data_IF_267420024122
#
_entry.id   IF_267420024122
#
_cell.length_a   1.000
_cell.length_b   1.000
_cell.length_c   1.000
_cell.angle_alpha   90.00
_cell.angle_beta   90.00
_cell.angle_gamma   90.00
#
_symmetry.space_group_name_H-M   'P 1'
#
loop_
_entity.id
_entity.type
_entity.pdbx_description
1 polymer ?
#
# COMPACT_ATOMS: atom_id res chain seq x y z
N UNK A 1 16.21 -39.49 -0.72
CA UNK A 1 15.46 -38.43 -2.00
C UNK A 1 16.39 -37.72 -2.51
N UNK A 2 16.98 -38.03 -3.93
CA UNK A 2 18.13 -37.13 -3.93
C UNK A 2 18.40 -35.96 -4.06
N UNK A 3 18.56 -35.08 -3.44
CA UNK A 3 18.09 -33.62 -3.44
C UNK A 3 18.49 -32.69 -4.83
N UNK A 4 18.78 -33.30 -6.20
CA UNK A 4 19.33 -33.28 -7.53
C UNK A 4 18.22 -33.47 -8.17
N UNK A 5 17.27 -34.56 -7.83
CA UNK A 5 15.84 -35.27 -8.11
C UNK A 5 14.35 -34.44 -7.96
N UNK A 6 15.14 -34.03 -6.93
CA UNK A 6 14.04 -32.33 -6.13
C UNK A 6 14.18 -31.06 -6.92
N UNK A 7 15.09 -30.92 -7.25
CA UNK A 7 15.59 -29.19 -7.75
C UNK A 7 15.03 -29.17 -9.32
N UNK A 8 15.36 -30.71 -9.75
CA UNK A 8 14.95 -31.02 -11.24
C UNK A 8 13.30 -30.86 -11.52
N UNK A 9 12.75 -31.40 -10.56
CA UNK A 9 11.20 -31.38 -10.30
C UNK A 9 10.73 -29.77 -10.08
N UNK A 10 11.94 -29.37 -9.04
CA UNK A 10 11.12 -28.07 -9.01
C UNK A 10 11.48 -26.96 -9.98
N UNK A 11 12.43 -27.30 -10.88
CA UNK A 11 12.78 -26.27 -11.86
C UNK A 11 11.60 -26.72 -13.28
N UNK A 12 11.41 -28.30 -13.24
CA UNK A 12 9.93 -28.96 -14.31
C UNK A 12 9.05 -28.01 -14.02
N UNK A 13 8.01 -28.26 -12.88
CA UNK A 13 7.08 -27.68 -12.18
C UNK A 13 7.00 -26.11 -12.47
N UNK A 14 8.26 -25.49 -12.58
CA UNK A 14 8.11 -24.09 -12.44
C UNK A 14 8.19 -23.90 -13.97
N UNK A 15 9.03 -24.31 -14.95
CA UNK A 15 8.99 -24.50 -16.41
C UNK A 15 7.30 -24.57 -16.72
N UNK A 16 6.97 -25.55 -16.67
CA UNK A 16 5.66 -25.84 -17.14
C UNK A 16 4.37 -25.23 -16.50
N UNK A 17 4.56 -24.52 -15.24
CA UNK A 17 3.87 -22.77 -14.42
C UNK A 17 3.62 -21.94 -15.46
N UNK A 18 5.22 -21.85 -15.75
CA UNK A 18 5.58 -20.77 -16.97
C UNK A 18 4.63 -20.76 -18.19
N UNK A 19 4.77 -22.41 -18.92
CA UNK A 19 4.43 -22.82 -19.93
C UNK A 19 3.13 -22.82 -20.43
N UNK A 20 2.42 -23.25 -19.16
CA UNK A 20 1.04 -23.76 -19.37
C UNK A 20 0.10 -22.58 -19.02
N UNK A 21 0.52 -21.26 -18.71
CA UNK A 21 -0.30 -19.77 -18.45
C UNK A 21 0.58 -19.07 -19.21
N UNK A 22 0.72 -19.03 -20.50
CA UNK A 22 0.60 -18.02 -21.23
C UNK A 22 -0.90 -16.62 -21.18
N UNK A 23 -0.48 -16.53 -19.47
CA UNK A 23 -1.67 -15.33 -19.42
C UNK A 23 -1.03 -14.39 -19.97
N UNK A 24 -1.65 -14.04 -21.54
CA UNK A 24 -1.77 -12.69 -21.81
C UNK A 24 -2.16 -12.07 -21.13
N UNK A 25 -1.95 -11.75 -19.81
CA UNK A 25 -2.32 -10.58 -19.20
C UNK A 25 -2.10 -9.21 -20.00
N UNK A 26 -2.72 -8.76 -20.75
CA UNK A 26 -3.20 -7.54 -21.29
C UNK A 26 -3.83 -6.70 -20.20
N UNK A 27 -2.64 -6.37 -19.49
CA UNK A 27 -3.27 -4.86 -18.27
C UNK A 27 -3.96 -3.58 -19.25
N UNK A 28 -4.83 -3.94 -19.20
CA UNK A 28 -5.54 -2.70 -19.77
C UNK A 28 -5.22 -1.20 -18.90
N UNK A 29 -5.43 -0.27 -18.69
CA UNK A 29 -5.31 1.01 -18.02
C UNK A 29 -6.41 0.74 -17.02
N UNK A 30 -6.49 1.35 -15.79
CA UNK A 30 -7.15 1.05 -14.56
C UNK A 30 -8.41 1.92 -14.99
N UNK A 31 -9.37 1.76 -16.16
CA UNK A 31 -10.71 1.94 -16.59
C UNK A 31 -11.58 1.81 -15.84
N UNK A 32 -12.00 3.19 -15.19
CA UNK A 32 -13.19 2.35 -14.21
C UNK A 32 -14.44 2.73 -14.61
N UNK A 33 -15.13 1.85 -15.11
CA UNK A 33 -16.65 1.98 -15.86
C UNK A 33 -17.02 1.53 -14.97
N UNK A 34 -18.40 2.30 -14.87
CA UNK A 34 -19.52 2.77 -14.11
C UNK A 34 -20.50 1.71 -14.92
N UNK A 35 -20.95 0.78 -14.20
CA UNK A 35 -21.82 0.03 -14.88
C UNK A 35 -23.12 0.64 -14.78
N UNK A 36 -23.75 1.65 -13.21
CA UNK A 36 -24.97 2.20 -13.17
C UNK A 36 -24.91 3.77 -13.56
N UNK A 37 -23.99 4.03 -14.47
CA UNK A 37 -23.73 5.34 -15.50
C UNK A 37 -24.48 5.20 -16.92
N UNK A 38 -25.49 5.73 -17.06
CA UNK A 38 -26.22 5.08 -18.63
C UNK A 38 -25.37 5.53 -19.68
N UNK A 39 -25.02 4.67 -20.22
CA UNK A 39 -23.87 4.47 -21.62
C UNK A 39 -25.32 5.20 -22.86
N UNK A 40 -24.85 5.97 -23.37
CA UNK A 40 -25.26 6.74 -24.34
C UNK A 40 -24.42 7.03 -25.27
N UNK A 41 -24.73 7.49 -26.42
CA UNK A 41 -24.07 8.11 -27.92
C UNK A 41 -23.59 9.41 -27.36
N UNK A 42 -22.05 9.54 -27.46
CA UNK A 42 -21.57 10.62 -26.80
C UNK A 42 -21.36 11.08 -25.23
N UNK A 43 -21.91 9.82 -24.43
CA UNK A 43 -22.00 9.82 -22.69
C UNK A 43 -21.34 8.18 -22.95
N UNK A 44 -20.03 7.75 -23.30
CA UNK A 44 -19.70 6.34 -22.93
C UNK A 44 -18.40 6.47 -22.61
N UNK A 45 -17.53 7.34 -22.73
CA UNK A 45 -16.16 7.02 -22.50
C UNK A 45 -15.89 6.55 -20.82
N UNK A 46 -14.72 5.99 -20.74
CA UNK A 46 -14.58 5.47 -19.41
C UNK A 46 -13.47 6.47 -18.27
N UNK A 47 -14.12 6.21 -17.02
CA UNK A 47 -13.07 7.37 -16.43
C UNK A 47 -11.62 6.66 -16.34
N UNK A 48 -10.94 8.16 -16.51
CA UNK A 48 -9.69 7.91 -16.61
C UNK A 48 -9.04 9.51 -16.05
N UNK A 49 -8.39 8.81 -14.46
CA UNK A 49 -7.43 9.45 -13.80
C UNK A 49 -6.13 10.53 -14.88
N UNK A 50 -6.42 11.64 -14.83
CA UNK A 50 -5.89 12.47 -15.65
C UNK A 50 -4.67 13.42 -14.70
N UNK A 51 -3.63 13.30 -14.83
CA UNK A 51 -2.44 14.43 -14.36
C UNK A 51 -2.56 15.56 -15.14
N UNK A 52 -2.52 16.98 -14.26
CA UNK A 52 -2.77 18.22 -14.46
C UNK A 52 -1.29 18.78 -14.05
N UNK A 53 -0.34 19.01 -15.31
CA UNK A 53 0.98 19.42 -15.08
C UNK A 53 0.44 20.96 -15.53
N UNK A 54 1.65 21.59 -14.30
CA UNK A 54 0.91 23.50 -14.43
C UNK A 54 1.92 23.77 -14.91
N UNK A 55 2.10 25.39 -14.88
CA UNK A 55 3.25 25.79 -15.10
C UNK A 55 2.80 27.47 -15.06
N UNK A 56 3.61 27.93 -13.95
CA UNK A 56 3.25 29.47 -13.18
C UNK A 56 4.15 30.49 -14.19
N UNK A 57 4.34 31.23 -15.15
CA UNK A 57 5.12 32.20 -15.67
C UNK A 57 6.17 31.41 -16.22
N UNK A 58 5.65 30.13 -16.97
CA UNK A 58 7.09 29.02 -17.81
C UNK A 58 7.72 28.25 -16.69
N UNK A 59 7.65 29.00 -15.12
CA UNK A 59 8.32 27.66 -14.51
C UNK A 59 7.47 26.33 -14.48
N UNK A 60 7.58 24.71 -14.21
CA UNK A 60 7.34 24.01 -13.98
C UNK A 60 6.64 24.01 -12.38
N UNK A 61 5.63 24.04 -11.96
CA UNK A 61 4.98 23.68 -10.12
C UNK A 61 3.79 22.57 -10.15
N UNK A 62 3.55 22.72 -9.27
CA UNK A 62 2.67 21.57 -8.46
C UNK A 62 1.73 21.16 -9.72
N UNK A 63 2.13 19.31 -9.75
CA UNK A 63 1.38 18.36 -10.47
C UNK A 63 0.30 18.48 -9.62
N UNK A 64 -1.26 18.19 -10.05
CA UNK A 64 -2.58 17.90 -9.44
C UNK A 64 -3.42 16.43 -10.36
N UNK A 65 -4.17 15.65 -9.36
CA UNK A 65 -4.48 14.52 -9.88
C UNK A 65 -5.95 14.78 -10.01
N UNK A 66 -6.76 14.50 -11.02
CA UNK A 66 -8.27 14.80 -11.67
C UNK A 66 -8.59 13.90 -12.45
N UNK A 67 -10.05 13.72 -12.91
CA UNK A 67 -10.72 12.56 -13.63
C UNK A 67 -11.17 13.23 -14.63
N UNK A 68 -10.72 12.68 -15.92
CA UNK A 68 -11.87 13.31 -17.08
C UNK A 68 -13.30 12.23 -17.35
N UNK A 69 -14.28 13.18 -17.50
CA UNK A 69 -15.60 12.95 -17.75
C UNK A 69 -15.41 11.85 -18.84
N UNK A 70 -17.27 11.15 -18.39
CA UNK A 70 -18.14 10.09 -19.59
C UNK A 70 -18.33 11.00 -20.49
N UNK A 71 -18.19 11.94 -21.03
CA UNK A 71 -18.26 12.21 -22.22
C UNK A 71 -16.93 13.60 -23.08
N UNK A 72 -16.91 13.85 -23.70
CA UNK A 72 -16.12 14.69 -24.66
C UNK A 72 -15.37 14.13 -25.68
N UNK A 73 -14.02 14.29 -26.10
CA UNK A 73 -13.04 13.77 -26.15
C UNK A 73 -12.17 13.26 -25.25
N UNK A 74 -11.59 11.70 -25.16
CA UNK A 74 -10.70 11.30 -24.21
C UNK A 74 -9.24 11.45 -24.43
N UNK A 75 -8.75 12.55 -25.89
CA UNK A 75 -7.52 12.77 -26.28
C UNK A 75 -6.63 13.40 -24.96
N UNK A 76 -5.96 12.53 -24.14
CA UNK A 76 -4.97 12.89 -23.44
C UNK A 76 -3.83 12.61 -23.84
N UNK A 77 -2.35 13.47 -23.51
CA UNK A 77 -1.08 12.78 -23.81
C UNK A 77 -1.07 11.68 -23.30
N UNK A 78 0.04 11.08 -23.57
CA UNK A 78 0.52 10.00 -23.13
C UNK A 78 2.23 10.07 -22.50
N UNK A 79 2.64 11.72 -22.81
CA UNK A 79 3.62 12.25 -22.67
C UNK A 79 3.48 13.38 -21.36
N UNK A 80 4.47 13.67 -20.79
CA UNK A 80 4.11 14.29 -19.14
C UNK A 80 4.67 15.29 -20.12
N UNK A 81 5.78 15.79 -21.10
CA UNK A 81 6.95 17.10 -21.17
C UNK A 81 6.00 17.55 -22.89
N UNK A 82 4.75 17.78 -23.20
CA UNK A 82 4.21 18.32 -23.95
C UNK A 82 4.01 19.93 -23.82
N UNK A 83 3.68 20.68 -24.67
CA UNK A 83 4.01 22.41 -24.49
C UNK A 83 2.12 22.50 -23.82
N UNK A 84 2.62 23.19 -22.60
CA UNK A 84 1.09 23.65 -21.93
C UNK A 84 0.18 24.35 -22.60
N UNK A 85 -0.45 24.81 -22.44
CA UNK A 85 -2.09 25.63 -22.78
C UNK A 85 -2.57 26.53 -21.98
N UNK A 86 -2.57 27.80 -22.44
CA UNK A 86 -2.89 28.54 -21.08
C UNK A 86 -4.24 28.33 -20.36
N UNK A 87 -4.05 28.57 -19.00
CA UNK A 87 -5.18 28.19 -18.39
C UNK A 87 -6.00 29.78 -18.11
N UNK A 88 -7.50 30.00 -18.47
CA UNK A 88 -8.23 31.30 -18.56
C UNK A 88 -9.52 31.16 -17.58
N UNK A 89 -9.95 31.89 -16.50
CA UNK A 89 -11.07 31.62 -15.73
C UNK A 89 -12.53 32.00 -16.80
N UNK A 90 -13.43 31.06 -16.57
CA UNK A 90 -14.69 31.52 -17.11
C UNK A 90 -15.21 32.82 -16.64
N UNK A 91 -16.08 33.52 -17.43
CA UNK A 91 -16.60 34.70 -17.22
C UNK A 91 -18.31 34.73 -17.42
N UNK A 92 -19.65 34.02 -16.97
CA UNK A 92 -19.42 33.57 -15.89
C UNK A 92 -18.68 32.29 -15.18
N UNK A 93 -17.78 32.51 -14.08
CA UNK A 93 -17.57 31.52 -13.62
C UNK A 93 -17.89 29.75 -13.76
N UNK A 94 -19.78 29.96 -13.38
CA UNK A 94 -20.22 28.18 -13.60
C UNK A 94 -20.10 28.24 -14.74
N UNK A 95 -19.54 29.06 -15.96
CA UNK A 95 -20.07 29.13 -17.39
C UNK A 95 -21.19 28.28 -17.82
N UNK A 96 -22.38 28.52 -17.07
CA UNK A 96 -23.65 28.15 -17.51
C UNK A 96 -24.39 29.55 -18.29
N UNK A 97 -23.73 29.98 -18.88
CA UNK A 97 -23.90 30.74 -20.04
C UNK A 97 -22.79 30.89 -20.96
N UNK A 98 -22.83 31.07 -22.44
CA UNK A 98 -21.42 31.83 -22.69
C UNK A 98 -20.82 32.80 -22.27
N UNK A 99 -19.81 32.17 -22.21
CA UNK A 99 -18.63 33.22 -21.24
C UNK A 99 -18.06 34.27 -22.16
N UNK A 100 -18.13 35.19 -21.64
CA UNK A 100 -17.33 36.67 -22.21
C UNK A 100 -15.54 36.45 -22.80
N UNK A 101 -15.24 35.45 -22.17
CA UNK A 101 -13.76 35.91 -22.31
C UNK A 101 -13.26 34.93 -23.69
N UNK A 102 -13.04 35.64 -24.77
CA UNK A 102 -12.62 34.80 -25.73
C UNK A 102 -11.39 34.32 -26.06
N UNK A 103 -11.08 32.97 -24.94
CA UNK A 103 -9.94 32.44 -25.11
C UNK A 103 -9.43 31.11 -26.46
N UNK A 104 -9.19 32.14 -27.32
CA UNK A 104 -9.15 31.27 -28.42
C UNK A 104 -7.86 30.23 -28.43
N UNK A 105 -8.48 28.45 -28.53
CA UNK A 105 -7.32 27.74 -27.61
C UNK A 105 -7.20 27.03 -26.17
N UNK A 106 -7.47 28.43 -25.17
CA UNK A 106 -7.35 28.42 -24.14
C UNK A 106 -8.12 27.13 -23.39
N UNK A 107 -7.38 26.71 -22.12
CA UNK A 107 -8.25 25.44 -21.06
C UNK A 107 -9.00 26.56 -20.38
N UNK A 108 -10.14 26.21 -20.24
CA UNK A 108 -11.29 26.69 -19.13
C UNK A 108 -11.43 26.14 -17.95
N UNK A 109 -10.80 26.75 -17.02
CA UNK A 109 -11.05 26.55 -15.45
C UNK A 109 -12.57 27.75 -14.97
N UNK A 110 -13.46 26.55 -14.50
CA UNK A 110 -14.93 26.67 -14.21
C UNK A 110 -15.12 25.92 -13.39
N UNK A 111 -16.29 26.63 -12.53
CA UNK A 111 -16.85 26.24 -11.20
C UNK A 111 -17.97 25.27 -10.90
N UNK A 112 -17.89 24.45 -10.20
CA UNK A 112 -19.58 22.88 -10.14
C UNK A 112 -20.43 24.05 -9.64
N UNK A 113 -21.48 24.02 -10.18
CA UNK A 113 -22.73 24.63 -9.57
C UNK A 113 -23.45 24.97 -10.68
N UNK A 114 -24.91 24.86 -10.56
CA UNK A 114 -25.41 25.54 -10.80
C UNK A 114 -26.42 25.10 -12.39
N UNK A 115 -25.50 24.54 -13.24
CA UNK A 115 -25.91 23.51 -14.15
C UNK A 115 -24.99 22.25 -14.62
N UNK A 116 -25.84 21.45 -15.55
CA UNK A 116 -24.94 19.99 -16.00
C UNK A 116 -23.40 20.02 -16.28
N UNK A 117 -22.74 19.37 -16.11
CA UNK A 117 -21.45 19.70 -16.67
C UNK A 117 -21.01 19.60 -17.70
N UNK A 118 -21.82 18.41 -18.64
CA UNK A 118 -22.30 18.69 -20.15
C UNK A 118 -22.74 19.92 -20.57
N UNK A 119 -23.69 20.99 -20.16
CA UNK A 119 -24.04 22.36 -20.09
C UNK A 119 -22.34 23.53 -20.24
N UNK A 120 -21.93 23.64 -19.25
CA UNK A 120 -20.66 23.99 -18.96
C UNK A 120 -19.95 23.74 -20.06
N UNK A 121 -19.51 23.08 -20.59
CA UNK A 121 -18.72 21.83 -21.70
C UNK A 121 -19.03 22.14 -23.20
N UNK A 122 -20.14 22.25 -23.01
CA UNK A 122 -20.82 22.92 -24.36
C UNK A 122 -20.90 24.51 -24.36
N UNK A 123 -21.04 25.09 -23.55
CA UNK A 123 -20.60 26.59 -23.29
C UNK A 123 -19.41 26.83 -23.78
N UNK A 124 -18.18 26.14 -23.07
CA UNK A 124 -17.10 26.68 -23.20
C UNK A 124 -16.45 26.10 -24.73
N UNK A 125 -17.25 25.36 -25.11
CA UNK A 125 -16.71 24.88 -26.76
C UNK A 125 -16.97 25.97 -27.56
N UNK A 126 -18.13 26.31 -27.40
CA UNK A 126 -19.00 27.45 -28.27
C UNK A 126 -17.99 28.70 -27.83
N UNK A 127 -17.02 28.74 -27.00
CA UNK A 127 -16.23 30.14 -27.06
C UNK A 127 -14.92 29.19 -27.26
N UNK A 128 -14.87 28.45 -28.24
CA UNK A 128 -13.49 27.89 -29.03
C UNK A 128 -12.03 27.91 -27.36
N UNK A 129 -12.74 26.96 -26.33
CA UNK A 129 -12.46 26.45 -25.71
C UNK A 129 -11.32 25.34 -26.10
N UNK A 130 -10.08 24.96 -25.85
CA UNK A 130 -9.65 23.79 -26.07
C UNK A 130 -9.79 22.58 -25.05
N UNK A 131 -10.29 22.73 -23.94
CA UNK A 131 -10.17 21.76 -22.91
C UNK A 131 -10.91 22.04 -21.80
N UNK A 132 -11.45 22.02 -20.94
CA UNK A 132 -12.26 22.38 -19.57
C UNK A 132 -11.36 21.74 -18.25
N UNK A 133 -11.23 22.78 -17.39
CA UNK A 133 -11.18 21.91 -15.93
C UNK A 133 -12.21 22.71 -14.67
N UNK A 134 -12.87 21.37 -14.68
CA UNK A 134 -14.08 22.29 -13.56
C UNK A 134 -13.83 21.78 -12.37
N UNK A 135 -13.77 22.74 -11.69
CA UNK A 135 -13.37 22.62 -10.08
C UNK A 135 -14.64 22.12 -8.91
N UNK A 136 -14.12 20.84 -8.39
CA UNK A 136 -15.62 20.52 -7.78
C UNK A 136 -15.33 21.28 -6.16
N UNK A 137 -16.76 21.44 -5.52
CA UNK A 137 -17.05 22.00 -4.61
C UNK A 137 -16.32 21.07 -3.06
N UNK A 138 -15.97 20.46 -3.35
CA UNK A 138 -15.72 19.09 -2.42
C UNK A 138 -13.90 18.78 -2.19
N UNK A 139 -13.52 18.54 -1.99
CA UNK A 139 -12.02 17.92 -1.68
C UNK A 139 -11.68 16.74 -2.44
N UNK A 140 -12.70 16.10 -2.50
CA UNK A 140 -12.97 14.85 -3.32
C UNK A 140 -13.00 14.87 -4.97
N UNK A 141 -12.60 13.60 -5.45
CA UNK A 141 -12.68 13.47 -6.87
C UNK A 141 -14.45 12.76 -6.64
N UNK A 142 -14.78 13.44 -7.91
CA UNK A 142 -16.39 13.15 -8.45
C UNK A 142 -16.13 12.72 -9.94
N UNK A 143 -17.14 11.19 -10.51
CA UNK A 143 -17.24 11.09 -11.57
C UNK A 143 -18.07 12.22 -12.31
N UNK A 144 -17.62 12.28 -13.21
CA UNK A 144 -19.01 13.13 -14.49
C UNK A 144 -19.38 12.72 -15.22
N UNK A 145 -20.80 12.54 -14.98
CA UNK A 145 -21.67 11.22 -15.59
C UNK A 145 -22.81 12.57 -16.41
N UNK A 146 -23.51 11.76 -17.05
CA UNK A 146 -24.61 12.38 -18.06
C UNK A 146 -25.99 12.87 -17.69
N UNK A 147 -26.80 13.46 -17.69
CA UNK A 147 -28.30 13.26 -17.13
C UNK A 147 -29.09 12.06 -17.99
N UNK A 148 -30.09 11.59 -17.27
CA UNK A 148 -31.12 10.26 -18.18
C UNK A 148 -31.62 10.97 -19.18
N UNK A 149 -32.16 12.54 -18.91
CA UNK A 149 -32.69 13.26 -20.13
C UNK A 149 -31.99 13.79 -20.87
N UNK A 150 -30.67 13.93 -21.08
CA UNK A 150 -30.25 14.68 -22.02
C UNK A 150 -30.25 13.92 -23.28
N UNK A 151 -30.14 14.29 -24.52
CA UNK A 151 -30.29 13.53 -25.96
C UNK A 151 -29.17 14.09 -26.94
N UNK A 152 -28.50 13.92 -28.05
CA UNK A 152 -27.29 14.20 -28.45
C UNK A 152 -26.66 14.80 -27.24
N UNK A 153 -25.06 13.83 -27.18
CA UNK A 153 -24.27 14.63 -26.58
C UNK A 153 -23.18 14.88 -27.60
N UNK A 154 -23.02 15.97 -28.43
CA UNK A 154 -21.56 16.10 -29.41
C UNK A 154 -20.78 17.29 -28.61
N UNK A 155 -20.34 16.66 -27.88
CA UNK A 155 -18.79 17.35 -27.31
C UNK A 155 -17.57 17.26 -27.83
N UNK A 156 -17.06 17.73 -28.01
CA UNK A 156 -15.63 17.88 -28.95
C UNK A 156 -14.44 18.07 -28.32
N UNK A 157 -14.75 18.60 -26.92
CA UNK A 157 -13.30 19.18 -25.89
C UNK A 157 -13.34 18.12 -24.73
N UNK A 158 -12.02 17.89 -24.31
CA UNK A 158 -11.99 17.24 -23.11
C UNK A 158 -12.56 17.80 -21.84
N UNK A 159 -13.05 17.05 -21.12
CA UNK A 159 -13.23 17.91 -19.43
C UNK A 159 -12.87 16.87 -18.36
N UNK A 160 -12.01 17.79 -17.69
CA UNK A 160 -11.09 17.49 -16.28
C UNK A 160 -11.72 17.71 -15.28
N UNK A 161 -12.03 16.97 -14.06
CA UNK A 161 -12.59 17.61 -13.02
C UNK A 161 -11.40 17.39 -11.83
N UNK A 162 -11.06 18.72 -11.26
CA UNK A 162 -10.24 18.70 -10.29
C UNK A 162 -10.67 18.94 -8.61
N UNK A 163 -10.24 18.42 -7.45
CA UNK A 163 -10.66 18.72 -6.26
C UNK A 163 -11.00 20.40 -6.19
N UNK A 164 -11.28 20.44 -4.97
CA UNK A 164 -11.40 21.98 -4.69
C UNK A 164 -10.29 22.78 -4.04
N UNK A 165 -9.56 21.98 -3.05
CA UNK A 165 -8.05 22.64 -2.92
C UNK A 165 -7.18 22.51 -4.14
N UNK A 166 -7.27 21.71 -5.25
CA UNK A 166 -6.10 22.18 -5.88
C UNK A 166 -6.70 23.04 -7.21
N UNK A 167 -8.06 23.53 -7.32
CA UNK A 167 -8.76 24.35 -8.16
C UNK A 167 -8.45 26.09 -7.31
N UNK A 168 -8.94 25.82 -5.89
CA UNK A 168 -8.03 27.08 -5.29
C UNK A 168 -7.05 27.61 -5.10
N UNK A 169 -5.91 26.68 -5.02
CA UNK A 169 -4.63 26.86 -5.40
C UNK A 169 -4.23 27.57 -6.72
N UNK A 170 -4.57 27.17 -7.70
CA UNK A 170 -4.57 27.65 -9.04
C UNK A 170 -5.54 28.78 -9.75
N UNK A 171 -6.71 29.05 -8.77
CA UNK A 171 -7.61 30.43 -8.43
C UNK A 171 -6.64 31.42 -8.62
N UNK A 172 -6.08 31.24 -7.24
CA UNK A 172 -5.24 32.29 -6.91
C UNK A 172 -4.06 33.00 -7.04
N UNK A 173 -3.62 31.38 -8.34
CA UNK A 173 -2.26 32.31 -9.13
C UNK A 173 -2.22 33.14 -10.49
N UNK A 174 -4.04 32.47 -10.69
CA UNK A 174 -4.65 33.23 -11.93
C UNK A 174 -5.06 34.75 -11.21
N UNK A 175 -5.83 34.56 -10.38
CA UNK A 175 -6.16 35.91 -9.51
C UNK A 175 -4.79 37.27 -9.15
N UNK A 176 -3.82 36.29 -8.85
CA UNK A 176 -2.28 37.62 -8.36
C UNK A 176 -2.15 37.92 -10.24
N UNK A 177 -2.84 37.50 -11.47
CA UNK A 177 -2.27 38.04 -12.48
C UNK A 177 -0.94 37.08 -12.84
N UNK A 178 -0.61 36.33 -12.50
CA UNK A 178 0.01 35.19 -12.69
C UNK A 178 -0.10 34.62 -14.19
N UNK A 179 0.81 34.10 -15.23
CA UNK A 179 0.40 33.48 -16.39
C UNK A 179 0.69 31.75 -16.15
N UNK A 180 -0.61 31.22 -15.62
CA UNK A 180 -0.81 29.89 -16.01
C UNK A 180 -1.13 29.24 -16.70
N UNK A 181 -0.10 28.05 -17.24
CA UNK A 181 -0.61 26.78 -18.37
C UNK A 181 -0.70 25.64 -17.80
N UNK A 182 -1.27 25.13 -18.68
CA UNK A 182 -1.55 23.69 -17.92
C UNK A 182 -1.39 22.59 -19.24
N UNK A 183 -1.22 21.47 -19.00
CA UNK A 183 -0.73 20.04 -19.54
C UNK A 183 -1.82 18.86 -19.26
N UNK A 184 -2.53 18.22 -19.77
CA UNK A 184 -3.43 17.24 -19.69
C UNK A 184 -3.07 16.24 -19.84
N UNK A 185 -2.61 15.05 -19.39
CA UNK A 185 -1.81 14.08 -19.86
C UNK A 185 -1.98 12.74 -18.93
N UNK A 186 -2.15 11.12 -19.44
CA UNK A 186 -2.69 10.17 -18.75
C UNK A 186 -1.55 9.44 -18.77
N UNK A 187 -0.61 9.23 -17.83
CA UNK A 187 0.78 8.31 -17.71
C UNK A 187 0.43 6.89 -18.17
N UNK A 188 0.31 5.91 -19.23
CA UNK A 188 0.52 4.39 -19.14
C UNK A 188 1.11 3.93 -17.76
N UNK A 189 0.00 3.05 -17.28
CA UNK A 189 0.48 2.02 -15.93
C UNK A 189 1.31 0.87 -16.82
N UNK A 190 2.32 0.25 -16.07
CA UNK A 190 3.12 -0.98 -16.68
C UNK A 190 2.06 -1.82 -16.52
N UNK A 191 2.21 -3.07 -16.55
CA UNK A 191 1.29 -4.05 -16.59
C UNK A 191 1.73 -4.93 -15.12
N UNK A 192 2.66 -4.98 -14.80
CA UNK A 192 3.34 -5.40 -13.66
C UNK A 192 4.55 -4.04 -12.93
N UNK A 193 4.26 -3.96 -11.78
CA UNK A 193 4.56 -2.64 -10.63
C UNK A 193 6.28 -3.50 -10.13
N UNK A 194 7.02 -2.93 -10.35
CA UNK A 194 8.37 -3.35 -10.06
C UNK A 194 8.33 -3.65 -8.62
N UNK A 195 7.37 -2.87 -7.84
CA UNK A 195 7.49 -3.00 -6.48
C UNK A 195 6.05 -4.50 -6.18
N UNK A 196 5.62 -4.84 -6.73
CA UNK A 196 4.86 -6.24 -6.72
C UNK A 196 6.03 -7.43 -7.09
N UNK A 197 6.75 -7.64 -7.94
CA UNK A 197 7.89 -8.64 -8.56
C UNK A 197 8.63 -8.20 -6.81
N UNK A 198 8.81 -7.69 -5.98
CA UNK A 198 9.94 -7.47 -4.99
C UNK A 198 9.24 -7.98 -4.11
N UNK A 199 8.04 -7.46 -3.82
CA UNK A 199 7.42 -8.20 -2.77
C UNK A 199 6.86 -9.64 -2.96
N UNK A 200 7.10 -9.81 -4.20
CA UNK A 200 6.18 -11.45 -4.57
C UNK A 200 7.95 -11.98 -4.05
N UNK A 201 9.02 -11.67 -4.67
CA UNK A 201 10.34 -12.47 -4.30
C UNK A 201 10.43 -12.18 -2.68
N UNK A 202 10.10 -11.61 -1.60
CA UNK A 202 10.35 -11.17 -0.95
C UNK A 202 9.56 -12.44 0.15
N UNK A 203 8.17 -12.35 -0.28
CA UNK A 203 7.18 -13.62 -0.01
C UNK A 203 7.58 -14.73 -0.10
N UNK A 204 8.35 -15.53 -1.49
CA UNK A 204 8.75 -16.32 -1.59
C UNK A 204 9.71 -16.71 -1.22
N UNK A 205 10.71 -15.76 -0.71
CA UNK A 205 12.07 -15.82 -0.54
C UNK A 205 11.94 -16.20 1.55
N UNK A 206 11.36 -15.39 1.96
CA UNK A 206 10.58 -15.71 2.90
C UNK A 206 9.95 -17.18 3.72
N UNK A 207 9.53 -17.84 2.62
CA UNK A 207 8.13 -19.04 2.61
C UNK A 207 9.30 -20.06 2.94
N UNK A 208 10.71 -20.08 1.51
CA UNK A 208 11.76 -20.95 1.87
C UNK A 208 12.64 -20.75 2.73
N UNK A 209 13.17 -19.75 3.03
CA UNK A 209 13.83 -19.39 4.81
C UNK A 209 13.12 -20.08 5.87
N UNK A 210 11.97 -20.13 6.04
CA UNK A 210 10.97 -20.43 6.93
C UNK A 210 11.11 -21.91 6.75
N UNK A 211 10.67 -22.25 6.05
CA UNK A 211 11.02 -24.08 5.44
C UNK A 211 12.15 -24.57 5.96
N UNK A 212 12.74 -23.99 5.45
CA UNK A 212 14.15 -24.06 5.57
C UNK A 212 14.68 -24.63 6.88
N UNK A 213 14.20 -23.20 8.02
CA UNK A 213 14.94 -23.01 9.17
C UNK A 213 13.49 -24.26 9.73
N UNK A 214 12.24 -24.43 9.57
CA UNK A 214 11.51 -25.33 10.45
C UNK A 214 12.36 -26.85 9.85
N UNK A 215 12.65 -27.31 8.90
CA UNK A 215 12.62 -28.64 8.67
C UNK A 215 14.48 -28.71 9.77
N UNK A 216 15.40 -27.62 9.32
CA UNK A 216 16.44 -27.54 10.51
C UNK A 216 15.76 -27.89 11.87
N UNK A 217 15.34 -27.04 12.55
CA UNK A 217 14.69 -27.41 13.89
C UNK A 217 14.36 -28.45 14.17
N UNK A 218 13.51 -29.25 13.38
CA UNK A 218 12.79 -30.46 13.72
C UNK A 218 13.78 -31.42 13.39
N UNK A 219 15.08 -31.45 12.43
CA UNK A 219 15.99 -32.40 12.58
C UNK A 219 16.95 -31.94 13.78
N UNK A 220 17.03 -31.32 14.40
CA UNK A 220 18.23 -30.70 16.02
C UNK A 220 17.32 -31.50 16.45
N UNK A 221 15.94 -31.10 17.10
CA UNK A 221 15.03 -31.91 18.03
C UNK A 221 15.07 -33.46 17.78
N UNK A 222 14.94 -33.91 16.99
CA UNK A 222 14.79 -35.45 16.27
C UNK A 222 16.27 -36.26 17.02
N UNK A 223 17.27 -35.39 16.62
CA UNK A 223 18.75 -35.53 16.88
C UNK A 223 18.70 -35.93 18.50
N UNK A 224 18.65 -34.59 19.06
CA UNK A 224 18.42 -34.76 20.61
C UNK A 224 17.79 -35.62 21.45
N UNK A 225 16.29 -35.77 20.67
CA UNK A 225 15.61 -36.96 21.29
C UNK A 225 15.87 -38.48 20.84
N UNK A 226 17.06 -38.82 19.95
CA UNK A 226 17.72 -39.87 20.03
C UNK A 226 18.88 -40.15 20.91
N UNK A 227 19.75 -39.09 21.02
CA UNK A 227 20.52 -38.64 22.04
C UNK A 227 20.21 -39.04 23.62
N UNK A 228 19.08 -38.56 24.20
CA UNK A 228 18.46 -38.25 24.83
C UNK A 228 17.60 -39.94 25.38
N UNK A 229 17.57 -40.78 23.84
CA UNK A 229 17.03 -42.23 24.11
C UNK A 229 18.03 -43.18 24.61
N UNK A 230 19.32 -42.59 23.78
CA UNK A 230 20.77 -43.25 23.75
C UNK A 230 21.04 -43.85 25.20
N UNK A 231 21.23 -42.14 25.75
CA UNK A 231 21.82 -41.48 27.04
C UNK A 231 20.78 -43.07 28.12
N UNK A 232 19.54 -42.55 28.00
CA UNK A 232 18.35 -43.09 28.83
C UNK A 232 18.43 -44.81 28.57
N UNK A 233 18.99 -45.21 27.96
CA UNK A 233 19.08 -46.90 27.37
C UNK A 233 20.40 -47.42 27.81
N UNK A 234 21.34 -46.67 27.83
CA UNK A 234 22.54 -46.91 28.32
C UNK A 234 22.80 -46.89 30.03
N UNK A 235 21.45 -46.23 30.76
CA UNK A 235 21.12 -46.18 32.16
C UNK A 235 20.44 -47.15 32.79
N UNK A 236 19.46 -48.16 32.46
CA UNK A 236 18.16 -48.87 32.66
C UNK A 236 17.88 -50.07 32.12
N UNK A 237 17.68 -51.12 32.88
CA UNK A 237 17.22 -52.47 32.38
C UNK A 237 15.87 -52.31 32.29
N UNK A 238 14.68 -52.18 31.04
CA UNK A 238 13.81 -52.66 30.86
C UNK A 238 12.62 -52.20 32.20
N UNK A 239 11.73 -51.04 31.93
CA UNK A 239 10.38 -50.76 31.58
C UNK A 239 10.04 -49.41 31.59
N UNK A 240 8.69 -49.29 30.57
CA UNK A 240 7.73 -48.11 30.35
C UNK A 240 8.35 -46.78 30.31
N UNK A 241 8.61 -46.70 28.61
CA UNK A 241 8.29 -45.13 28.38
C UNK A 241 7.12 -44.53 28.25
N UNK A 242 6.94 -43.34 28.73
CA UNK A 242 5.76 -42.74 28.75
C UNK A 242 6.01 -41.59 28.09
N UNK A 243 5.38 -41.14 26.95
CA UNK A 243 6.07 -39.78 25.91
C UNK A 243 5.35 -38.94 26.27
N UNK A 244 5.20 -37.38 26.56
CA UNK A 244 4.49 -36.70 26.22
C UNK A 244 4.85 -35.30 26.26
N UNK A 245 5.91 -35.38 25.03
CA UNK A 245 6.71 -34.04 24.12
C UNK A 245 6.00 -33.13 23.74
N UNK A 246 5.95 -31.79 24.46
CA UNK A 246 4.76 -30.77 23.34
C UNK A 246 5.10 -30.63 21.98
N UNK A 247 3.93 -31.70 21.71
CA UNK A 247 3.51 -31.10 20.29
C UNK A 247 2.18 -30.35 20.49
N UNK A 248 2.11 -28.64 19.89
CA UNK A 248 0.42 -28.66 20.19
C UNK A 248 0.02 -28.54 18.72
N UNK A 249 -0.51 -30.09 18.80
CA UNK A 249 -1.22 -30.22 17.78
C UNK A 249 -2.57 -29.02 17.44
N UNK A 250 -2.53 -28.63 16.09
CA UNK A 250 -3.55 -27.80 15.64
C UNK A 250 -4.99 -28.04 15.41
N UNK A 251 -5.52 -27.83 16.80
CA UNK A 251 -7.14 -28.55 16.21
C UNK A 251 -7.96 -27.77 15.55
N UNK A 252 -8.69 -28.42 14.57
CA UNK A 252 -9.83 -28.00 13.86
C UNK A 252 -10.74 -26.71 14.64
N UNK A 253 -11.08 -27.13 15.75
CA UNK A 253 -11.27 -25.68 16.81
C UNK A 253 -10.42 -24.45 16.64
N UNK A 254 -8.86 -24.67 16.74
CA UNK A 254 -8.38 -23.59 16.60
C UNK A 254 -8.69 -22.71 15.36
N UNK A 255 -8.64 -23.66 14.49
CA UNK A 255 -8.51 -23.10 12.94
C UNK A 255 -9.99 -22.42 13.04
N UNK A 256 -10.81 -22.83 12.95
CA UNK A 256 -12.17 -22.28 12.96
C UNK A 256 -12.31 -21.10 13.60
N UNK A 257 -11.75 -21.01 14.94
CA UNK A 257 -11.68 -19.80 15.68
C UNK A 257 -10.98 -18.92 15.48
N UNK A 258 -9.43 -18.98 14.24
CA UNK A 258 -8.84 -18.35 14.18
C UNK A 258 -9.65 -17.55 12.57
N UNK A 259 -10.55 -18.28 12.12
CA UNK A 259 -10.69 -18.10 10.66
C UNK A 259 -11.89 -16.77 11.24
N UNK A 260 -13.16 -17.09 12.36
CA UNK A 260 -14.24 -16.02 12.97
C UNK A 260 -13.26 -14.92 13.34
N UNK A 261 -13.02 -14.82 14.30
CA UNK A 261 -11.69 -13.90 15.14
C UNK A 261 -10.86 -13.22 13.54
N UNK A 262 -10.08 -13.35 12.57
CA UNK A 262 -10.09 -12.77 11.51
C UNK A 262 -11.04 -12.57 10.93
N UNK A 263 -12.07 -12.97 10.38
CA UNK A 263 -13.16 -12.49 9.58
C UNK A 263 -13.86 -11.42 10.73
N UNK A 264 -14.12 -11.38 11.87
CA UNK A 264 -14.47 -9.98 13.09
C UNK A 264 -13.25 -8.66 12.29
N UNK A 265 -11.87 -8.98 12.69
CA UNK A 265 -11.22 -8.32 12.86
C UNK A 265 -11.80 -7.44 11.25
N UNK A 266 -10.98 -8.09 10.55
CA UNK A 266 -11.28 -7.24 8.78
C UNK A 266 -12.52 -6.34 8.72
N UNK A 267 -13.61 -7.28 9.30
CA UNK A 267 -14.90 -6.54 9.25
C UNK A 267 -14.85 -5.15 10.11
N UNK A 268 -14.24 -5.23 11.53
CA UNK A 268 -13.94 -3.98 12.38
C UNK A 268 -13.31 -2.86 11.69
N UNK A 269 -12.18 -3.79 10.92
CA UNK A 269 -11.22 -2.72 10.34
C UNK A 269 -12.16 -2.39 8.98
N UNK A 270 -13.04 -2.54 8.10
CA UNK A 270 -13.67 -2.17 6.91
C UNK A 270 -14.55 -1.60 7.53
N UNK A 271 -15.26 -1.38 8.79
CA UNK A 271 -16.74 -0.40 8.92
C UNK A 271 -15.68 1.00 9.93
N UNK A 272 -14.82 0.66 10.77
CA UNK A 272 -14.27 1.47 11.67
C UNK A 272 -12.91 2.31 11.55
N UNK A 273 -12.81 2.04 10.13
CA UNK A 273 -11.46 3.12 10.12
C UNK A 273 -11.86 4.87 9.52
N UNK A 274 -11.73 5.07 10.84
CA UNK A 274 -11.93 6.08 11.37
C UNK A 274 -10.55 6.50 12.16
N UNK A 275 -10.05 8.07 12.09
CA UNK A 275 -8.93 8.50 12.27
C UNK A 275 -8.26 7.87 14.41
N UNK A 276 -9.10 7.63 14.58
CA UNK A 276 -9.20 6.85 15.93
C UNK A 276 -8.46 5.86 16.37
N UNK A 277 -9.11 4.73 15.43
CA UNK A 277 -8.68 3.54 15.09
C UNK A 277 -7.69 3.38 14.25
N UNK A 278 -6.94 4.68 13.14
CA UNK A 278 -5.90 4.40 13.14
C UNK A 278 -4.27 4.81 14.06
N UNK A 279 -5.01 5.64 14.77
CA UNK A 279 -4.05 5.79 16.24
C UNK A 279 -4.24 4.95 17.39
N UNK A 280 -5.09 3.80 17.18
CA UNK A 280 -5.22 2.13 17.87
C UNK A 280 -3.76 1.63 17.38
N UNK A 281 -4.01 1.32 16.28
CA UNK A 281 -2.76 0.57 15.16
C UNK A 281 -1.46 0.73 15.29
N UNK A 282 -1.61 2.50 15.75
CA UNK A 282 0.11 3.04 16.10
C UNK A 282 0.36 2.06 17.48
N UNK A 283 -0.32 2.57 18.20
CA UNK A 283 0.20 2.03 19.50
C UNK A 283 0.46 0.61 19.44
N UNK A 284 -0.25 -0.41 19.11
CA UNK A 284 -0.15 -1.96 18.88
C UNK A 284 1.13 -2.26 17.92
N UNK A 285 1.30 -1.30 17.15
CA UNK A 285 2.37 -1.42 15.93
C UNK A 285 3.99 -1.19 17.07
N UNK A 286 3.50 0.09 18.04
CA UNK A 286 4.57 0.33 18.89
C UNK A 286 5.34 -0.59 19.68
N UNK A 287 4.08 -0.98 20.47
CA UNK A 287 4.02 -2.09 20.98
C UNK A 287 5.41 -3.71 20.91
N UNK A 288 4.37 -3.81 19.74
CA UNK A 288 5.28 -5.45 18.43
C UNK A 288 6.16 -4.67 18.44
N UNK A 289 6.79 -3.74 17.79
CA UNK A 289 8.30 -3.02 17.41
C UNK A 289 9.02 -2.95 19.07
N UNK A 290 8.82 -2.72 19.76
CA UNK A 290 9.65 -2.66 20.62
C UNK A 290 9.62 -4.14 21.46
N UNK A 291 8.74 -5.01 21.66
CA UNK A 291 9.36 -6.45 21.59
C UNK A 291 10.20 -7.60 20.58
N UNK A 292 10.07 -6.92 18.98
CA UNK A 292 10.57 -7.41 18.22
C UNK A 292 11.98 -6.95 18.56
N UNK A 293 12.82 -5.02 18.71
CA UNK A 293 13.46 -4.79 18.73
C UNK A 293 14.02 -5.55 19.83
N UNK A 294 13.44 -5.73 20.94
CA UNK A 294 13.56 -6.30 22.38
C UNK A 294 14.89 -7.35 22.38
N UNK A 295 13.73 -8.38 21.64
CA UNK A 295 14.69 -9.67 21.33
C UNK A 295 15.48 -9.68 20.47
N UNK A 296 15.46 -9.15 19.21
CA UNK A 296 16.54 -8.97 18.47
C UNK A 296 18.17 -8.15 19.21
N UNK A 297 17.75 -6.98 19.45
CA UNK A 297 18.69 -6.57 20.17
C UNK A 297 19.60 -7.26 21.22
N UNK A 298 18.67 -8.32 21.94
CA UNK A 298 19.22 -9.27 23.23
C UNK A 298 19.89 -10.12 22.58
N UNK A 299 19.03 -11.03 21.63
CA UNK A 299 20.13 -12.16 20.60
C UNK A 299 21.70 -11.22 20.05
N UNK A 300 21.46 -10.36 19.54
CA UNK A 300 22.89 -10.01 19.26
C UNK A 300 23.88 -9.40 20.33
N UNK A 301 23.41 -9.25 20.80
CA UNK A 301 24.42 -8.54 22.31
C UNK A 301 24.39 -9.78 23.02
N UNK A 302 23.72 -11.10 23.00
CA UNK A 302 24.18 -12.09 24.03
C UNK A 302 25.11 -13.02 22.97
N UNK A 303 25.39 -12.84 21.66
CA UNK A 303 26.00 -13.37 21.06
C UNK A 303 27.63 -12.40 21.47
N UNK A 304 27.49 -11.17 21.23
CA UNK A 304 28.37 -10.61 21.59
C UNK A 304 29.33 -10.66 22.92
N UNK A 305 28.51 -10.67 23.97
CA UNK A 305 28.95 -11.12 25.37
C UNK A 305 28.52 -11.82 25.65
N UNK A 306 28.90 -13.40 24.99
CA UNK A 306 28.72 -14.50 26.10
C UNK A 306 28.89 -14.69 27.91
N UNK A 307 29.16 -13.65 28.20
CA UNK A 307 29.49 -13.55 30.16
C UNK A 307 28.32 -12.69 30.48
N UNK A 308 27.65 -11.79 29.75
CA UNK A 308 26.34 -11.08 30.62
C UNK A 308 25.25 -12.32 30.21
N UNK A 309 24.88 -12.60 28.81
CA UNK A 309 23.82 -13.39 29.17
C UNK A 309 23.45 -14.69 29.80
N UNK A 310 24.22 -14.80 30.70
CA UNK A 310 23.81 -15.72 32.01
C UNK A 310 23.46 -15.32 33.48
N UNK A 311 22.92 -14.16 33.45
CA UNK A 311 23.51 -13.26 34.29
C UNK A 311 21.66 -13.14 34.36
N UNK A 312 20.63 -13.65 35.08
CA UNK A 312 19.08 -13.34 35.30
C UNK A 312 18.72 -12.44 36.62
N UNK A 313 18.11 -12.08 36.54
CA UNK A 313 17.21 -11.14 38.12
C UNK A 313 16.03 -11.22 37.88
N UNK A 314 15.67 -12.29 39.13
CA UNK A 314 14.21 -12.12 39.49
C UNK A 314 13.44 -10.74 39.62
N UNK A 315 12.25 -10.26 39.08
CA UNK A 315 11.69 -9.10 39.44
C UNK A 315 10.25 -9.86 39.62
N UNK A 316 9.66 -9.14 40.46
CA UNK A 316 8.73 -9.87 41.60
C UNK A 316 7.36 -9.69 41.16
N UNK A 317 7.15 -9.40 39.28
CA UNK A 317 5.96 -9.69 38.87
C UNK A 317 6.01 -10.74 37.77
N UNK A 318 7.22 -10.45 37.08
CA UNK A 318 7.14 -10.52 35.41
C UNK A 318 8.59 -12.12 35.51
N UNK A 319 8.92 -12.30 36.69
CA UNK A 319 10.17 -13.58 36.63
C UNK A 319 11.44 -13.43 36.20
N UNK A 320 12.23 -14.17 35.87
CA UNK A 320 13.72 -14.68 36.00
C UNK A 320 13.88 -13.68 34.31
N UNK A 321 14.40 -12.81 34.08
CA UNK A 321 15.02 -11.45 33.14
C UNK A 321 16.38 -11.37 33.07
N UNK A 322 16.76 -11.27 32.00
CA UNK A 322 18.40 -11.24 31.65
C UNK A 322 18.11 -9.89 31.90
N UNK A 323 19.61 -9.65 32.41
CA UNK A 323 20.26 -8.17 32.47
C UNK A 323 20.12 -7.45 31.28
N UNK A 324 20.85 -7.93 29.87
CA UNK A 324 20.29 -7.19 28.62
C UNK A 324 19.20 -7.20 28.18
N UNK A 325 18.46 -7.55 28.52
CA UNK A 325 16.77 -7.24 28.46
C UNK A 325 15.91 -6.02 29.19
N UNK A 326 16.67 -5.74 30.08
CA UNK A 326 16.59 -4.63 31.00
C UNK A 326 17.11 -3.42 30.78
N UNK A 327 18.32 -3.65 30.05
CA UNK A 327 19.42 -2.63 29.60
C UNK A 327 18.70 -1.95 28.46
N UNK A 328 18.39 -2.57 27.27
CA UNK A 328 18.12 -2.94 25.89
C UNK A 328 16.29 -1.86 26.41
N UNK A 329 16.15 -2.41 27.03
CA UNK A 329 14.33 -1.89 26.57
C UNK A 329 13.85 -0.05 26.99
N UNK A 330 14.80 0.42 27.74
CA UNK A 330 15.04 2.28 27.29
C UNK A 330 14.68 2.27 26.09
N UNK A 331 15.97 2.20 25.22
CA UNK A 331 16.62 2.23 23.81
C UNK A 331 15.31 2.04 23.01
N UNK A 332 14.80 0.68 23.20
CA UNK A 332 13.78 0.36 22.95
C UNK A 332 12.75 0.90 22.34
N UNK A 333 11.89 1.04 23.67
CA UNK A 333 10.66 2.26 24.05
C UNK A 333 10.94 3.25 23.43
N UNK A 334 12.06 4.36 23.14
CA UNK A 334 12.85 5.36 23.14
C UNK A 334 12.25 5.58 21.71
N UNK A 335 13.35 4.33 20.67
CA UNK A 335 12.94 4.75 19.66
C UNK A 335 11.22 4.27 18.68
N UNK A 336 10.37 3.16 19.39
CA UNK A 336 8.86 3.04 19.10
C UNK A 336 8.46 4.51 19.64
N UNK A 337 8.64 4.95 20.18
CA UNK A 337 7.63 6.84 20.54
C UNK A 337 8.58 7.70 19.58
N UNK A 338 10.22 7.89 19.50
CA UNK A 338 10.56 8.74 18.49
C UNK A 338 9.78 8.51 16.94
N UNK A 339 9.58 7.38 16.74
CA UNK A 339 9.09 6.65 15.00
C UNK A 339 7.61 7.16 15.44
N UNK A 340 6.67 7.33 16.37
CA UNK A 340 5.27 7.61 16.66
C UNK A 340 4.90 9.01 16.30
N UNK A 341 5.83 9.47 16.76
CA UNK A 341 6.28 10.85 16.76
C UNK A 341 6.29 11.41 15.18
N UNK A 342 7.44 10.98 15.11
CA UNK A 342 8.18 11.10 13.06
C UNK A 342 7.09 10.71 11.88
N UNK A 343 5.86 9.78 12.72
CA UNK A 343 5.76 8.55 11.58
C UNK A 343 4.77 9.54 10.09
N UNK A 344 4.65 10.70 10.48
CA UNK A 344 4.44 11.72 9.59
C UNK A 344 5.26 12.30 8.19
N UNK A 345 6.54 12.40 8.56
CA UNK A 345 7.82 13.00 8.15
C UNK A 345 8.15 12.18 6.78
N UNK A 346 8.91 12.52 6.45
CA UNK A 346 9.07 11.83 4.64
C UNK A 346 10.21 10.59 5.07
N UNK A 347 10.85 10.23 6.04
CA UNK A 347 11.46 9.51 6.55
C UNK A 347 10.65 8.43 7.70
N UNK A 348 9.71 8.94 8.09
CA UNK A 348 8.77 7.78 8.78
C UNK A 348 8.98 6.21 8.59
N UNK A 349 8.56 6.22 6.98
CA UNK A 349 8.78 4.84 6.64
C UNK A 349 10.26 4.02 7.04
N UNK A 350 10.89 4.85 7.04
CA UNK A 350 12.51 3.81 7.55
C UNK A 350 12.03 3.06 8.53
N UNK A 351 11.33 4.27 9.58
CA UNK A 351 11.58 3.55 11.23
C UNK A 351 10.57 2.60 11.00
N UNK A 352 9.47 2.43 10.22
CA UNK A 352 8.52 1.57 9.99
C UNK A 352 9.02 0.03 9.60
N UNK A 353 9.72 0.12 8.53
CA UNK A 353 10.55 -0.76 8.32
C UNK A 353 11.94 -1.63 9.19
N UNK A 354 12.45 -0.17 9.77
CA UNK A 354 12.91 -1.10 11.07
C UNK A 354 12.07 -1.80 12.01
N UNK A 355 10.76 -1.43 12.85
CA UNK A 355 10.28 -2.05 13.95
C UNK A 355 9.10 -2.93 13.11
N UNK A 356 9.07 -3.05 11.99
CA UNK A 356 8.37 -4.19 11.33
C UNK A 356 9.55 -5.23 10.95
N UNK A 357 10.29 -5.14 10.49
CA UNK A 357 11.35 -6.18 9.84
C UNK A 357 11.76 -7.41 11.38
N UNK A 358 11.58 -7.09 12.36
CA UNK A 358 12.21 -7.25 14.06
C UNK A 358 10.94 -8.23 14.42
N UNK A 359 9.64 -8.04 14.46
CA UNK A 359 8.41 -8.80 14.48
C UNK A 359 8.77 -10.15 14.56
N UNK A 360 10.03 -10.89 13.47
CA UNK A 360 10.34 -12.28 13.43
C UNK A 360 11.33 -12.53 14.42
N UNK A 361 11.22 -12.86 15.72
CA UNK A 361 12.39 -13.34 16.67
C UNK A 361 12.34 -14.38 16.35
N UNK A 362 13.65 -15.13 15.61
CA UNK A 362 14.45 -16.48 15.89
C UNK A 362 14.58 -16.84 17.26
N UNK A 363 13.26 -17.35 17.67
CA UNK A 363 13.66 -17.83 19.03
C UNK A 363 15.18 -19.04 18.77
N UNK A 364 15.49 -18.32 18.88
CA UNK A 364 17.01 -18.87 19.42
C UNK A 364 17.49 -19.91 20.72
N UNK A 365 16.26 -20.59 21.21
CA UNK A 365 15.80 -21.28 22.64
C UNK A 365 17.79 -22.18 22.36
N UNK A 366 18.73 -22.10 22.63
CA UNK A 366 20.04 -22.88 23.11
C UNK A 366 19.64 -23.21 24.59
N UNK A 367 19.10 -24.14 24.75
CA UNK A 367 19.54 -24.74 26.17
C UNK A 367 20.26 -25.90 26.01
N UNK A 368 21.62 -25.68 26.17
CA UNK A 368 22.48 -26.72 26.22
C UNK A 368 23.44 -26.68 27.50
N UNK A 369 22.38 -27.72 28.06
CA UNK A 369 23.06 -28.67 29.36
C UNK A 369 24.21 -28.60 29.19
N UNK A 370 25.05 -28.19 30.18
CA UNK A 370 26.43 -28.86 30.81
C UNK A 370 26.80 -27.68 31.95
N UNK A 371 26.74 -28.60 33.01
CA UNK A 371 27.89 -28.78 34.20
C UNK A 371 28.27 -30.24 33.91
N UNK A 372 29.30 -30.36 34.93
CA UNK A 372 29.56 -31.08 35.50
C UNK A 372 29.09 -31.33 36.93
#
# INVERSE_FOLDING_TARGET
MDLRRIFWVILFTAAISLACCPSTAIAGDIRQDDENAPKKPGCANEFVLVKVQTWVNGSEYEEFVGVGARFGTTTFSKEKNASGTPLTLSDPRDCCSKPKNEGSGDVFMVDRGNCTFTAKTNYAEDAHASAVLIINNQKELYKMVCEPNETDLVIKIPAVLLPKDAGASLEEKLLNGLSVSVHLYSPGRPAVDVAEVFLWLIAVGTIICASYWSAWSAREAAIEQDKLLKDAVEDIPNEKLLGTGGVMEINTISAILFIVLASCFLAVLYKYINSKFVEVLVVLFCVGGVEGLQTCLVALLSRWFKRAGGSYIKVPVLGAVSHLTLAVSPFCIAAAVVWAIKRNDPFGWIGQDILVRIFFPMDFNMHNGFYP
#
